data_IF_489782416084
#
_entry.id   IF_489782416084
#
_cell.length_a   1.000
_cell.length_b   1.000
_cell.length_c   1.000
_cell.angle_alpha   90.00
_cell.angle_beta   90.00
_cell.angle_gamma   90.00
#
_symmetry.space_group_name_H-M   'P 1'
#
loop_
_entity.id
_entity.type
_entity.pdbx_description
1 polymer ?
#
# COMPACT_ATOMS: atom_id res chain seq x y z
N UNK A 1 27.03 64.26 -0.34
CA UNK A 1 27.01 62.53 0.06
C UNK A 1 26.89 61.87 -0.72
N UNK A 2 28.30 61.36 -0.85
CA UNK A 2 28.19 60.36 -2.08
C UNK A 2 27.95 58.85 -0.99
N UNK A 3 27.40 58.43 -1.56
CA UNK A 3 26.61 56.81 -0.94
C UNK A 3 27.60 55.55 -1.51
N UNK A 4 28.28 55.16 -0.32
CA UNK A 4 29.36 54.33 -1.19
C UNK A 4 28.66 52.69 -0.71
N UNK A 5 28.23 52.03 -2.44
CA UNK A 5 27.50 51.16 -2.73
C UNK A 5 29.10 49.78 -2.23
N UNK A 6 28.54 49.01 -1.25
CA UNK A 6 29.20 47.77 -0.92
C UNK A 6 28.52 46.90 -2.11
N UNK A 7 29.22 46.12 -2.95
CA UNK A 7 28.15 45.12 -3.53
C UNK A 7 29.41 43.68 -3.58
N UNK A 8 28.03 43.42 -2.74
CA UNK A 8 28.50 41.85 -2.23
C UNK A 8 28.29 41.07 -3.53
N UNK A 9 29.30 40.79 -4.05
CA UNK A 9 29.30 39.32 -5.16
C UNK A 9 28.97 38.16 -4.24
N UNK A 10 28.10 38.01 -4.85
CA UNK A 10 27.80 36.20 -4.41
C UNK A 10 29.49 35.33 -4.31
N UNK A 11 29.41 34.36 -2.94
CA UNK A 11 30.74 34.02 -2.35
C UNK A 11 30.65 32.89 -4.11
N UNK A 12 31.55 33.22 -4.90
CA UNK A 12 32.30 31.91 -6.28
C UNK A 12 31.64 30.05 -5.81
N UNK A 13 31.00 29.90 -6.11
CA UNK A 13 30.52 28.92 -5.88
C UNK A 13 31.58 27.91 -6.00
N UNK A 14 32.34 27.36 -5.19
CA UNK A 14 33.65 26.73 -4.52
C UNK A 14 33.15 25.30 -5.94
N UNK A 15 34.22 25.71 -7.30
CA UNK A 15 33.83 24.10 -8.08
C UNK A 15 33.84 22.88 -7.56
N UNK A 16 33.24 22.52 -6.42
CA UNK A 16 33.13 21.21 -6.00
C UNK A 16 33.02 20.36 -7.25
N UNK A 17 34.73 19.31 -6.80
CA UNK A 17 34.41 18.36 -7.72
C UNK A 17 33.34 17.54 -8.50
N UNK A 18 33.31 17.35 -9.27
CA UNK A 18 32.31 16.56 -9.53
C UNK A 18 31.84 14.99 -9.75
N UNK A 19 31.68 14.93 -8.35
CA UNK A 19 31.84 14.01 -7.89
C UNK A 19 30.46 12.79 -7.88
N UNK A 20 29.97 11.74 -8.08
CA UNK A 20 29.05 10.82 -8.04
C UNK A 20 28.31 11.15 -7.37
N UNK A 21 28.29 11.25 -6.09
CA UNK A 21 27.19 11.89 -5.04
C UNK A 21 26.92 12.66 -4.95
N UNK A 22 27.43 13.80 -5.51
CA UNK A 22 26.92 15.38 -5.59
C UNK A 22 26.04 15.68 -6.85
N UNK A 23 26.18 14.46 -7.66
CA UNK A 23 25.49 14.42 -9.06
C UNK A 23 23.93 13.70 -8.46
N UNK A 24 23.97 12.58 -7.82
CA UNK A 24 23.07 12.44 -7.08
C UNK A 24 22.27 12.83 -6.20
N UNK A 25 22.96 13.93 -5.64
CA UNK A 25 22.00 14.74 -4.49
C UNK A 25 21.35 16.12 -5.41
N UNK A 26 21.82 16.34 -6.25
CA UNK A 26 21.58 17.67 -7.51
C UNK A 26 20.32 16.80 -8.03
N UNK A 27 20.27 15.60 -8.82
CA UNK A 27 19.14 14.54 -9.10
C UNK A 27 18.17 14.61 -7.98
N UNK A 28 18.44 14.11 -6.74
CA UNK A 28 17.42 14.01 -5.44
C UNK A 28 16.49 15.80 -5.43
N UNK A 29 17.70 16.76 -5.28
CA UNK A 29 17.14 17.77 -5.14
C UNK A 29 15.81 18.47 -6.72
N UNK A 30 16.08 18.15 -7.94
CA UNK A 30 15.12 18.59 -8.96
C UNK A 30 14.35 17.52 -8.75
N UNK A 31 14.29 16.10 -8.47
CA UNK A 31 13.15 15.07 -8.16
C UNK A 31 12.18 15.35 -7.28
N UNK A 32 12.97 16.18 -6.30
CA UNK A 32 12.34 16.06 -4.89
C UNK A 32 11.56 17.59 -4.80
N UNK A 33 11.93 18.86 -5.64
CA UNK A 33 11.50 20.13 -5.70
C UNK A 33 10.32 19.89 -7.01
N UNK A 34 10.02 19.68 -8.17
CA UNK A 34 8.95 19.09 -8.42
C UNK A 34 7.64 18.40 -8.21
N UNK A 35 6.74 19.44 -8.17
CA UNK A 35 5.60 18.60 -7.87
C UNK A 35 5.34 17.16 -8.69
N UNK A 36 6.11 17.42 -9.90
CA UNK A 36 5.61 16.38 -10.80
C UNK A 36 6.00 14.58 -10.82
N UNK A 37 7.58 14.79 -10.41
CA UNK A 37 7.75 13.21 -10.64
C UNK A 37 6.48 12.06 -9.25
N UNK A 38 6.68 12.43 -8.32
CA UNK A 38 6.02 12.09 -7.11
C UNK A 38 4.54 12.43 -7.24
N UNK A 39 3.59 12.98 -7.73
CA UNK A 39 2.69 12.95 -8.21
C UNK A 39 2.10 11.93 -9.67
N UNK A 40 3.32 11.71 -10.29
CA UNK A 40 3.41 10.38 -11.36
C UNK A 40 3.49 9.33 -10.55
N UNK A 41 4.58 8.92 -9.11
CA UNK A 41 4.27 8.00 -8.69
C UNK A 41 3.34 6.99 -8.05
N UNK A 42 2.25 8.30 -7.35
CA UNK A 42 1.28 7.95 -6.94
C UNK A 42 0.63 6.95 -7.12
N UNK A 43 0.32 6.84 -8.74
CA UNK A 43 -0.69 5.75 -9.37
C UNK A 43 -0.08 4.88 -9.12
N UNK A 44 1.20 4.37 -9.35
CA UNK A 44 1.58 3.20 -9.84
C UNK A 44 2.12 2.28 -7.98
N UNK A 45 2.12 3.22 -7.16
CA UNK A 45 2.00 2.79 -5.99
C UNK A 45 0.49 1.94 -5.08
N UNK A 46 -0.07 3.06 -5.72
CA UNK A 46 -1.64 2.67 -5.18
C UNK A 46 -2.45 1.43 -6.44
N UNK A 47 -1.29 1.12 -7.76
CA UNK A 47 -1.83 -0.46 -8.11
C UNK A 47 -1.20 -1.17 -7.46
N UNK A 48 0.39 -1.18 -6.97
CA UNK A 48 0.97 -2.35 -6.26
C UNK A 48 0.20 -2.56 -4.32
N UNK A 49 -0.20 -1.41 -4.15
CA UNK A 49 -1.06 -1.58 -3.14
C UNK A 49 -2.09 -2.35 -3.04
N UNK A 50 -2.44 -2.08 -4.25
CA UNK A 50 -3.85 -3.04 -4.82
C UNK A 50 -4.20 -4.69 -4.82
N UNK A 51 -2.46 -4.97 -5.18
CA UNK A 51 -2.53 -6.19 -5.72
C UNK A 51 -2.55 -7.32 -4.00
N UNK A 52 -2.33 -6.56 -2.82
CA UNK A 52 -3.16 -6.97 -1.14
C UNK A 52 -4.67 -7.10 -1.50
N UNK A 53 -5.14 -8.14 -1.74
CA UNK A 53 -6.70 -8.46 -1.81
C UNK A 53 -7.47 -8.13 -0.70
N UNK A 54 -8.73 -7.82 -0.78
CA UNK A 54 -9.66 -7.71 0.45
C UNK A 54 -9.13 -6.69 1.23
N UNK A 55 -8.00 -6.02 1.43
CA UNK A 55 -7.70 -4.78 1.95
C UNK A 55 -7.80 -3.10 1.11
N UNK A 56 -8.33 -3.39 -0.30
CA UNK A 56 -8.91 -2.32 -0.36
C UNK A 56 -7.54 -1.28 -0.56
N UNK A 57 -5.96 -1.33 0.09
CA UNK A 57 -5.07 -0.24 -0.11
C UNK A 57 -4.90 0.95 -0.86
N UNK A 58 -5.03 0.69 -2.05
CA UNK A 58 -5.03 1.38 -3.53
C UNK A 58 -5.87 2.48 -3.20
N UNK A 59 -7.21 1.99 -2.94
CA UNK A 59 -7.93 3.09 -2.17
C UNK A 59 -8.16 3.73 -1.33
N UNK A 60 -7.59 3.49 -0.24
CA UNK A 60 -6.93 3.79 1.26
C UNK A 60 -6.07 5.06 0.98
N UNK A 61 -4.85 4.65 0.27
CA UNK A 61 -3.91 5.41 -0.41
C UNK A 61 -4.10 7.07 -0.96
N UNK A 62 -5.00 6.87 -1.65
CA UNK A 62 -6.16 7.72 -2.44
C UNK A 62 -7.29 8.60 -1.61
N UNK A 63 -7.39 8.43 -0.40
CA UNK A 63 -8.58 8.92 0.28
C UNK A 63 -9.51 8.98 0.27
N UNK A 64 -10.13 7.52 -0.86
CA UNK A 64 -10.95 7.01 -1.43
C UNK A 64 -12.12 6.12 -0.18
N UNK A 65 -12.01 6.24 1.00
CA UNK A 65 -12.02 5.03 1.77
C UNK A 65 -14.12 4.78 1.19
N UNK A 66 -14.55 5.73 0.87
CA UNK A 66 -16.32 5.56 0.54
C UNK A 66 -15.96 4.25 -0.33
N UNK A 67 -15.52 4.96 -1.36
CA UNK A 67 -15.09 3.71 -2.85
C UNK A 67 -14.84 2.16 -2.03
N UNK A 68 -14.13 2.10 -1.57
CA UNK A 68 -13.10 1.18 -0.68
C UNK A 68 -14.24 0.38 0.26
N UNK A 69 -14.99 1.21 0.75
CA UNK A 69 -16.03 0.29 1.82
C UNK A 69 -17.35 -0.36 0.96
N UNK A 70 -17.80 0.49 -0.60
CA UNK A 70 -18.83 -0.39 -1.75
C UNK A 70 -17.95 -1.47 -1.97
N UNK A 71 -16.33 -1.13 -2.98
CA UNK A 71 -16.11 -3.18 -3.20
C UNK A 71 -16.13 -3.50 -1.82
N UNK A 72 -15.19 -3.61 -1.03
CA UNK A 72 -15.27 -4.04 0.57
C UNK A 72 -16.53 -5.43 0.76
N UNK A 73 -18.34 -4.60 0.80
CA UNK A 73 -19.16 -4.97 0.77
C UNK A 73 -19.70 -5.97 -0.65
N UNK A 74 -19.15 -5.62 -1.38
CA UNK A 74 -19.74 -6.50 -2.88
C UNK A 74 -18.50 -8.01 -2.07
N UNK A 75 -17.44 -7.80 -1.89
CA UNK A 75 -16.47 -8.83 -2.16
C UNK A 75 -16.84 -9.64 -0.61
N UNK A 76 -17.60 -9.09 0.10
CA UNK A 76 -18.33 -9.87 1.24
C UNK A 76 -18.08 -11.28 1.44
N UNK A 77 -19.10 -11.56 0.32
CA UNK A 77 -19.52 -13.08 0.36
C UNK A 77 -18.62 -14.17 -0.14
N UNK A 78 -17.55 -13.37 -1.00
CA UNK A 78 -16.29 -14.01 -1.19
C UNK A 78 -15.54 -14.55 -0.06
N UNK A 79 -15.51 -13.25 0.51
CA UNK A 79 -14.27 -14.19 1.99
C UNK A 79 -14.79 -14.78 3.06
N UNK A 80 -15.97 -14.54 3.25
CA UNK A 80 -17.40 -15.41 3.59
C UNK A 80 -16.65 -16.83 3.27
N UNK A 81 -17.12 -16.85 1.92
CA UNK A 81 -16.71 -18.48 1.05
C UNK A 81 -15.38 -18.86 1.35
N UNK A 82 -13.77 -17.82 1.22
CA UNK A 82 -12.81 -18.77 1.80
C UNK A 82 -12.69 -19.22 2.81
N UNK A 83 -13.27 -18.14 3.87
CA UNK A 83 -12.65 -18.88 5.43
C UNK A 83 -14.26 -19.56 5.91
N UNK A 84 -15.48 -19.58 5.46
CA UNK A 84 -16.36 -20.39 6.10
C UNK A 84 -16.31 -21.85 5.36
N UNK A 85 -16.06 -21.96 4.46
CA UNK A 85 -15.82 -23.35 3.76
C UNK A 85 -15.24 -24.12 3.94
N UNK A 86 -13.75 -23.66 4.66
CA UNK A 86 -13.03 -25.03 5.56
C UNK A 86 -13.18 -25.54 6.99
N UNK A 87 -14.21 -24.29 7.45
CA UNK A 87 -14.41 -24.56 8.60
C UNK A 87 -15.76 -25.16 8.92
N UNK A 88 -17.11 -25.07 7.85
CA UNK A 88 -18.02 -25.86 7.13
C UNK A 88 -17.53 -27.81 6.95
N UNK A 89 -16.11 -27.77 6.12
CA UNK A 89 -15.65 -28.71 6.10
C UNK A 89 -15.17 -29.67 6.72
N UNK A 90 -14.37 -28.75 7.64
CA UNK A 90 -14.09 -29.71 9.11
C UNK A 90 -15.29 -29.80 10.22
N UNK A 91 -16.33 -29.29 9.97
CA UNK A 91 -17.12 -29.49 10.84
C UNK A 91 -18.10 -30.67 10.25
N UNK A 92 -18.02 -30.80 9.05
CA UNK A 92 -18.78 -31.83 8.26
C UNK A 92 -18.36 -33.31 8.38
N UNK A 93 -17.09 -33.29 8.82
CA UNK A 93 -16.38 -34.20 9.21
C UNK A 93 -16.83 -35.03 10.71
N UNK A 94 -16.64 -34.07 11.62
CA UNK A 94 -16.79 -34.35 13.08
C UNK A 94 -18.25 -34.82 13.30
N UNK A 95 -18.95 -34.09 12.48
CA UNK A 95 -20.75 -34.34 12.38
C UNK A 95 -21.16 -35.76 12.16
N UNK A 96 -20.41 -36.48 11.06
CA UNK A 96 -20.32 -37.87 10.47
C UNK A 96 -19.86 -38.56 11.32
N UNK A 97 -18.56 -38.37 11.98
CA UNK A 97 -18.32 -39.22 12.98
C UNK A 97 -19.32 -39.29 14.10
N UNK A 98 -19.63 -38.24 14.75
CA UNK A 98 -20.66 -37.51 16.15
C UNK A 98 -21.89 -39.06 15.36
N UNK A 99 -22.10 -38.87 14.72
CA UNK A 99 -23.40 -39.43 13.94
C UNK A 99 -23.40 -41.49 14.02
N UNK A 100 -22.11 -41.63 13.71
CA UNK A 100 -21.97 -42.45 13.45
C UNK A 100 -21.28 -43.48 14.54
N UNK A 101 -20.74 -42.60 15.76
CA UNK A 101 -20.18 -42.65 16.92
C UNK A 101 -21.99 -43.19 17.70
N UNK A 102 -22.63 -42.52 17.69
CA UNK A 102 -24.15 -42.34 18.19
C UNK A 102 -24.32 -43.81 17.93
N UNK A 103 -24.76 -44.26 16.73
CA UNK A 103 -24.96 -45.63 16.45
C UNK A 103 -24.73 -46.49 16.69
N UNK A 104 -23.88 -46.28 16.82
CA UNK A 104 -22.89 -47.84 16.96
C UNK A 104 -23.18 -48.03 18.92
N UNK A 105 -23.32 -47.21 19.63
CA UNK A 105 -23.03 -46.61 21.31
C UNK A 105 -25.14 -46.85 21.25
N UNK A 106 -25.59 -47.08 20.27
CA UNK A 106 -27.18 -47.49 20.50
C UNK A 106 -27.24 -49.32 20.12
N UNK A 107 -26.57 -49.61 19.69
CA UNK A 107 -26.48 -50.86 19.25
C UNK A 107 -25.84 -51.69 20.59
N UNK A 108 -25.30 -51.62 20.86
CA UNK A 108 -25.10 -52.23 22.09
C UNK A 108 -25.55 -52.22 23.50
#
# INVERSE_FOLDING_TARGET
MEHEYVVILPAEEEEDEVTAIGVIGVVWKELSGGVGPWGALRPLVAVLLSLVPFLFLGQHFNRQHRKSAGWFVIQFPLILSIFLWPVLFVWSIFDAWWVSSGIVAKTR
#
